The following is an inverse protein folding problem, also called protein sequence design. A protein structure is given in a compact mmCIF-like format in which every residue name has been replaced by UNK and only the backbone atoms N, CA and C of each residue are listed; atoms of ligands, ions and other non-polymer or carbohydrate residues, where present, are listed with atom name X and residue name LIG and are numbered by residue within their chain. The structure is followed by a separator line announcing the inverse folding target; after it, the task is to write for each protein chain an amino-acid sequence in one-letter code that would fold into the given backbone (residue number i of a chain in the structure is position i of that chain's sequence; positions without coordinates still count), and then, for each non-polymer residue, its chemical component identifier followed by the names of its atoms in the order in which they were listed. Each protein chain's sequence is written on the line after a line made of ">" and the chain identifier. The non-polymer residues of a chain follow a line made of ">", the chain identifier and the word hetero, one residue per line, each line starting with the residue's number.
data_IF_164778329902
#
_entry.id   IF_164778329902
#
_cell.length_a   1.000
_cell.length_b   1.000
_cell.length_c   1.000
_cell.angle_alpha   90.00
_cell.angle_beta   90.00
_cell.angle_gamma   90.00
#
_symmetry.space_group_name_H-M   'P 1'
#
loop_
_entity.id
_entity.type
_entity.pdbx_description
1 polymer ?
#
# COMPACT_ATOMS: atom_id res chain seq x y z
N UNK A 1 -22.66 -9.99 -1.86
CA UNK A 1 -21.24 -9.59 -1.65
C UNK A 1 -20.77 -10.48 -0.79
N UNK A 2 -19.49 -10.96 -0.65
CA UNK A 2 -18.94 -12.23 0.52
C UNK A 2 -18.47 -11.14 1.29
N UNK A 3 -18.54 -10.98 2.45
CA UNK A 3 -18.33 -10.51 3.67
C UNK A 3 -16.71 -11.10 3.99
N UNK A 4 -15.74 -9.78 3.62
CA UNK A 4 -14.51 -10.15 3.09
C UNK A 4 -13.58 -10.04 5.11
N UNK A 5 -14.25 -9.78 5.89
CA UNK A 5 -13.94 -10.20 7.58
C UNK A 5 -14.17 -11.29 7.67
N UNK A 6 -15.10 -11.98 7.38
CA UNK A 6 -15.49 -13.60 7.31
C UNK A 6 -14.15 -14.16 6.84
N UNK A 7 -13.85 -13.87 5.60
CA UNK A 7 -12.51 -14.71 5.01
C UNK A 7 -11.23 -14.18 5.52
N UNK A 8 -11.02 -13.05 5.95
CA UNK A 8 -9.95 -12.58 6.64
C UNK A 8 -9.86 -13.06 7.97
N UNK A 9 -10.85 -14.05 8.33
CA UNK A 9 -11.04 -14.96 9.58
C UNK A 9 -10.00 -16.03 10.02
N UNK A 10 -9.52 -16.59 11.17
CA UNK A 10 -8.76 -17.45 11.08
C UNK A 10 -9.80 -18.94 10.68
N UNK A 11 -8.75 -20.11 10.32
CA UNK A 11 -9.17 -21.07 10.07
C UNK A 11 -9.75 -21.97 10.91
N UNK A 12 -9.72 -21.88 12.17
CA UNK A 12 -10.48 -22.13 13.19
C UNK A 12 -11.81 -21.31 13.34
N UNK A 13 -12.04 -20.35 12.61
CA UNK A 13 -13.35 -20.25 12.50
C UNK A 13 -13.84 -20.23 11.22
N UNK A 14 -13.36 -20.71 9.84
CA UNK A 14 -14.16 -21.20 8.91
C UNK A 14 -13.14 -20.14 7.82
N UNK A 15 -12.62 -18.88 8.35
CA UNK A 15 -12.05 -18.06 7.18
C UNK A 15 -10.69 -18.65 6.52
N UNK A 16 -9.99 -17.93 6.03
CA UNK A 16 -8.76 -18.08 4.90
C UNK A 16 -7.79 -17.65 5.58
N UNK A 17 -7.59 -17.32 6.41
CA UNK A 17 -6.35 -16.79 7.53
C UNK A 17 -5.79 -15.56 6.32
N UNK A 18 -5.81 -14.66 5.61
CA UNK A 18 -5.56 -13.45 4.95
C UNK A 18 -5.43 -12.47 5.16
N UNK A 19 -5.00 -11.85 5.43
CA UNK A 19 -4.74 -10.44 6.30
C UNK A 19 -5.40 -9.76 5.41
N UNK A 20 -6.59 -8.56 6.21
CA UNK A 20 -7.07 -7.70 5.54
C UNK A 20 -5.97 -6.47 4.75
N UNK A 21 -6.48 -5.53 4.29
CA UNK A 21 -6.00 -4.74 3.00
C UNK A 21 -4.87 -3.45 4.17
N UNK A 22 -5.84 -3.40 5.56
CA UNK A 22 -5.51 -2.45 6.48
C UNK A 22 -4.85 -2.92 7.47
N UNK A 23 -4.48 -4.08 7.45
CA UNK A 23 -3.47 -4.95 8.07
C UNK A 23 -2.09 -5.50 7.50
N UNK A 24 -1.64 -4.79 6.71
CA UNK A 24 -0.80 -5.20 5.75
C UNK A 24 0.64 -4.86 6.80
N UNK A 25 1.78 -5.69 6.36
CA UNK A 25 2.87 -5.40 7.01
C UNK A 25 3.28 -4.49 6.58
N UNK A 26 4.19 -3.31 7.54
CA UNK A 26 4.44 -2.05 7.51
C UNK A 26 5.78 -2.03 7.05
N UNK A 27 6.77 -3.16 7.31
CA UNK A 27 7.63 -3.74 6.12
C UNK A 27 7.74 -3.78 4.78
N UNK A 28 6.93 -4.46 4.40
CA UNK A 28 6.30 -4.48 3.17
C UNK A 28 5.72 -3.32 2.31
N UNK A 29 5.09 -1.99 3.51
CA UNK A 29 5.05 -0.99 2.56
C UNK A 29 6.09 0.29 2.28
N UNK A 30 6.62 0.12 4.03
CA UNK A 30 8.02 0.64 3.07
C UNK A 30 9.52 -0.12 2.18
N UNK A 31 9.29 -1.31 1.79
CA UNK A 31 9.69 -1.92 0.83
C UNK A 31 9.41 -1.14 -0.62
N UNK A 32 7.49 -1.16 -0.53
CA UNK A 32 7.17 -0.28 -1.49
C UNK A 32 7.36 0.98 -1.58
N UNK A 33 7.79 1.86 -0.67
CA UNK A 33 8.02 3.05 -1.10
C UNK A 33 9.57 3.47 -1.10
N UNK A 34 10.03 2.91 -0.40
CA UNK A 34 11.69 2.55 -0.91
C UNK A 34 11.90 2.30 -2.53
N UNK A 35 11.58 1.68 -2.84
CA UNK A 35 10.87 1.16 -4.60
C UNK A 35 10.66 2.08 -4.95
N UNK A 36 9.89 2.83 -4.63
CA UNK A 36 9.12 4.03 -5.65
C UNK A 36 10.62 5.39 -5.10
N UNK A 37 10.88 5.52 -4.03
CA UNK A 37 12.01 6.61 -4.20
C UNK A 37 13.27 6.22 -4.67
N UNK A 38 13.97 5.02 -4.66
CA UNK A 38 15.10 4.41 -5.19
C UNK A 38 14.57 4.59 -7.33
N UNK A 39 13.40 4.79 -7.81
CA UNK A 39 12.87 4.45 -9.08
C UNK A 39 12.88 2.98 -9.67
N UNK A 40 13.13 1.87 -8.72
CA UNK A 40 13.46 0.80 -9.38
C UNK A 40 12.62 0.42 -10.33
N UNK A 41 12.70 -0.10 -11.72
CA UNK A 41 11.72 -0.47 -12.93
C UNK A 41 10.74 -1.68 -12.57
N UNK A 42 9.73 -0.63 -11.83
CA UNK A 42 8.56 -1.97 -11.60
C UNK A 42 7.34 -1.32 -11.86
N UNK A 43 6.00 -2.44 -12.18
CA UNK A 43 4.67 -1.82 -13.17
C UNK A 43 4.14 -0.43 -11.91
N UNK A 44 4.48 -0.81 -10.72
CA UNK A 44 3.83 -0.62 -9.80
C UNK A 44 4.24 0.94 -9.22
N UNK A 45 6.00 0.96 -9.46
CA UNK A 45 6.72 2.44 -9.53
C UNK A 45 5.79 3.16 -10.76
N UNK A 46 6.09 3.32 -11.99
CA UNK A 46 5.75 3.73 -13.47
C UNK A 46 4.17 4.36 -12.99
N UNK A 47 3.30 3.09 -12.37
CA UNK A 47 1.67 3.61 -11.70
C UNK A 47 1.65 4.63 -11.08
N UNK A 48 2.43 4.29 -10.21
CA UNK A 48 2.55 5.26 -8.72
C UNK A 48 3.04 6.54 -8.70
N UNK A 49 3.96 6.86 -10.19
CA UNK A 49 4.67 7.91 -10.60
C UNK A 49 3.29 9.00 -11.52
N UNK A 50 2.98 8.16 -12.18
CA UNK A 50 1.87 8.44 -13.56
C UNK A 50 0.68 8.87 -12.30
N UNK A 51 0.21 8.52 -11.54
CA UNK A 51 -1.29 8.74 -10.58
C UNK A 51 -0.85 9.79 -9.65
N UNK A 52 0.07 9.22 -9.02
CA UNK A 52 0.31 10.19 -7.75
C UNK A 52 1.07 11.24 -7.76
N UNK A 53 2.83 10.74 -8.23
CA UNK A 53 3.76 11.90 -7.95
C UNK A 53 3.93 12.83 -8.89
N UNK A 54 2.95 12.68 -10.35
CA UNK A 54 3.40 13.62 -11.43
C UNK A 54 4.79 14.30 -11.50
N UNK A 55 5.67 13.67 -11.50
CA UNK A 55 7.64 14.05 -11.02
C UNK A 55 7.99 14.30 -9.80
N UNK A 56 7.00 14.48 -8.98
CA UNK A 56 7.16 14.94 -7.59
C UNK A 56 7.97 13.95 -6.62
N UNK A 57 8.66 14.28 -5.73
CA UNK A 57 9.20 13.12 -4.92
C UNK A 57 8.30 12.73 -3.77
N UNK A 58 8.14 11.26 -3.90
CA UNK A 58 7.43 10.29 -2.25
C UNK A 58 7.65 11.12 -1.45
N UNK A 59 8.28 11.84 -0.81
CA UNK A 59 8.48 13.06 0.64
C UNK A 59 7.46 14.27 0.02
N UNK A 60 6.90 14.28 -0.78
CA UNK A 60 6.66 15.73 -1.36
C UNK A 60 4.62 15.43 -1.35
N UNK A 61 4.29 13.92 -1.51
CA UNK A 61 3.15 13.60 -1.72
C UNK A 61 2.31 13.92 -0.71
N UNK A 62 1.20 14.30 -0.69
CA UNK A 62 0.22 14.67 0.40
C UNK A 62 -0.60 13.86 -0.04
N UNK A 63 -1.41 13.30 1.25
CA UNK A 63 -2.59 12.45 1.63
C UNK A 63 -3.90 13.15 0.77
N UNK A 64 -4.60 12.68 0.13
CA UNK A 64 -6.05 13.25 -0.40
C UNK A 64 -6.70 11.71 0.11
N UNK A 65 -8.43 12.22 0.49
CA UNK A 65 -8.88 11.97 1.00
C UNK A 65 -9.63 10.87 -0.19
N UNK A 66 -9.36 11.40 -1.51
CA UNK A 66 -9.98 9.78 -2.44
C UNK A 66 -8.51 9.05 -3.30
N UNK A 67 -7.74 9.16 -2.23
CA UNK A 67 -6.20 8.39 -2.49
C UNK A 67 -6.93 6.92 -2.46
N UNK A 68 -6.48 6.06 -3.18
CA UNK A 68 -6.38 4.70 -2.87
C UNK A 68 -5.95 3.85 -1.31
N UNK A 69 -6.47 2.90 -0.57
CA UNK A 69 -5.90 2.46 0.16
C UNK A 69 -4.97 2.43 0.17
N UNK A 70 -4.04 1.34 -0.89
CA UNK A 70 -2.64 0.91 -1.07
C UNK A 70 -1.66 2.12 -1.19
N UNK A 71 -2.15 3.61 -1.94
CA UNK A 71 -1.03 4.53 -1.81
C UNK A 71 -1.38 5.34 -0.41
N UNK A 72 -2.51 5.31 0.04
CA UNK A 72 -2.22 5.90 1.76
C UNK A 72 -1.40 5.25 2.63
N UNK A 73 -1.11 3.20 2.31
CA UNK A 73 -0.26 2.59 3.05
C UNK A 73 0.88 2.79 2.83
N UNK A 74 1.51 2.90 1.01
CA UNK A 74 2.71 3.41 0.64
C UNK A 74 3.43 4.77 1.68
N UNK A 75 2.30 5.95 1.67
CA UNK A 75 2.60 7.32 2.26
C UNK A 75 3.16 6.60 3.95
N UNK A 76 2.19 6.14 4.39
CA UNK A 76 2.21 5.42 5.71
C UNK A 76 3.43 4.91 5.93
N UNK A 77 4.00 3.83 5.37
CA UNK A 77 5.23 3.01 4.99
C UNK A 77 6.31 3.74 4.59
N UNK A 78 6.31 5.16 4.16
CA UNK A 78 7.53 5.82 3.63
C UNK A 78 7.95 6.66 4.90
N UNK A 79 7.25 6.98 5.95
CA UNK A 79 7.63 8.15 7.35
C UNK A 79 8.27 7.10 8.15
N UNK A 80 8.06 5.71 7.92
CA UNK A 80 9.08 4.36 8.66
C UNK A 80 10.60 4.13 8.10
N UNK A 81 10.74 4.41 6.62
CA UNK A 81 12.13 5.04 5.92
C UNK A 81 12.98 6.12 6.70
#
# INVERSE_FOLDING_TARGET
>A
MINWEEVCESQAKGGLRIHTSSQMNIALQAKIAWKILTKVPALLVKVSNAKYLQQQSLLQAKRCSSDSSIWKAILYGSEAL
#
